data_IF_364820218537
#
_entry.id   IF_364820218537
#
_cell.length_a   1.000
_cell.length_b   1.000
_cell.length_c   1.000
_cell.angle_alpha   90.00
_cell.angle_beta   90.00
_cell.angle_gamma   90.00
#
_symmetry.space_group_name_H-M   'P 1'
#
loop_
_entity.id
_entity.type
_entity.pdbx_description
1 polymer ?
#
# COMPACT_ATOMS: atom_id res chain seq x y z
N UNK A 1 -6.76 13.05 3.09
CA UNK A 1 -6.44 11.69 2.99
C UNK A 1 -7.65 10.81 2.45
N UNK A 2 -7.36 9.51 1.84
CA UNK A 2 -8.26 8.88 0.83
C UNK A 2 -9.23 8.29 1.89
N UNK A 3 -10.26 8.90 1.84
CA UNK A 3 -11.41 8.09 2.67
C UNK A 3 -11.50 6.53 2.63
N UNK A 4 -11.12 5.57 3.24
CA UNK A 4 -11.03 4.44 3.38
C UNK A 4 -12.48 3.69 3.51
N UNK A 5 -13.30 4.25 2.66
CA UNK A 5 -14.73 3.24 2.12
C UNK A 5 -14.08 2.92 0.93
N UNK A 6 -14.66 1.53 0.22
CA UNK A 6 -14.28 0.89 -0.41
C UNK A 6 -14.16 1.56 -2.01
N UNK A 7 -14.86 2.43 -2.18
CA UNK A 7 -15.21 2.74 -3.60
C UNK A 7 -13.93 3.96 -3.66
N UNK A 8 -13.57 5.02 -2.63
CA UNK A 8 -12.78 5.91 -2.80
C UNK A 8 -11.45 5.43 -2.58
N UNK A 9 -10.82 4.11 -2.16
CA UNK A 9 -9.56 3.67 -1.87
C UNK A 9 -9.57 2.67 -3.29
N UNK A 10 -10.22 2.34 -3.99
CA UNK A 10 -10.44 1.78 -5.44
C UNK A 10 -9.94 3.05 -6.68
N UNK A 11 -10.45 3.91 -6.51
CA UNK A 11 -10.59 5.17 -6.96
C UNK A 11 -8.68 5.40 -7.29
N UNK A 12 -8.55 5.86 -5.91
CA UNK A 12 -7.51 6.27 -5.85
C UNK A 12 -6.17 5.43 -6.24
N UNK A 13 -6.55 4.15 -5.76
CA UNK A 13 -5.89 3.21 -6.65
C UNK A 13 -5.95 2.92 -7.80
N UNK A 14 -6.57 2.72 -8.65
CA UNK A 14 -6.57 3.32 -10.41
C UNK A 14 -6.18 4.55 -10.54
N UNK A 15 -6.22 5.50 -10.26
CA UNK A 15 -5.49 6.65 -10.12
C UNK A 15 -3.75 6.68 -10.13
N UNK A 16 -3.85 6.38 -8.91
CA UNK A 16 -1.72 6.13 -8.86
C UNK A 16 -1.53 5.37 -10.07
N UNK A 17 -1.96 4.50 -10.64
CA UNK A 17 -1.56 3.69 -11.91
C UNK A 17 -0.33 3.50 -12.18
N UNK A 18 0.44 2.09 -11.37
CA UNK A 18 1.36 1.67 -11.90
C UNK A 18 1.74 1.52 -13.42
N UNK A 19 2.61 1.91 -14.27
CA UNK A 19 3.09 2.26 -15.85
C UNK A 19 2.23 0.95 -16.55
N UNK A 20 2.74 -0.25 -15.92
CA UNK A 20 1.81 -1.66 -16.17
C UNK A 20 0.85 -2.00 -15.03
N UNK A 21 -0.68 -1.94 -15.43
CA UNK A 21 -1.87 -2.18 -14.75
C UNK A 21 -1.88 -3.75 -14.83
N UNK A 22 -1.44 -4.86 -13.42
CA UNK A 22 -1.71 -5.89 -13.09
C UNK A 22 -3.20 -6.07 -13.42
N UNK A 23 -3.67 -7.24 -14.28
CA UNK A 23 -5.31 -7.90 -14.07
C UNK A 23 -5.63 -7.88 -13.20
N UNK A 24 -5.38 -8.09 -11.46
CA UNK A 24 -5.76 -7.70 -10.68
C UNK A 24 -5.19 -6.72 -9.84
N UNK A 25 -5.17 -5.59 -10.85
CA UNK A 25 -5.15 -4.17 -9.80
C UNK A 25 -6.76 -3.24 -10.27
N UNK A 26 -6.77 -2.64 -9.03
CA UNK A 26 -6.64 -2.64 -7.52
C UNK A 26 -7.05 -4.06 -7.23
N UNK A 27 -5.80 -4.59 -5.86
CA UNK A 27 -5.82 -5.39 -5.19
C UNK A 27 -7.19 -5.43 -4.59
N UNK A 28 -8.29 -6.34 -4.20
CA UNK A 28 -9.70 -6.32 -4.17
C UNK A 28 -9.74 -5.89 -2.86
N UNK A 29 -10.68 -5.85 -1.86
CA UNK A 29 -10.74 -5.17 -0.55
C UNK A 29 -11.42 -6.58 -0.27
N UNK A 30 -11.32 -7.15 0.53
CA UNK A 30 -11.25 -8.27 1.52
C UNK A 30 -13.03 -8.15 1.58
N UNK A 31 -13.57 -9.43 1.42
CA UNK A 31 -15.18 -9.73 1.38
C UNK A 31 -15.98 -9.12 2.93
N UNK A 32 -14.62 -9.70 4.39
CA UNK A 32 -15.07 -9.22 5.36
C UNK A 32 -15.16 -7.92 5.89
N UNK A 33 -14.26 -7.01 5.13
CA UNK A 33 -14.56 -6.14 4.75
C UNK A 33 -14.88 -4.68 4.50
N UNK A 34 -16.00 -5.37 3.46
CA UNK A 34 -17.11 -4.63 3.11
C UNK A 34 -18.87 -4.71 3.33
N UNK A 35 -19.32 -5.42 4.28
CA UNK A 35 -20.51 -5.07 4.69
C UNK A 35 -20.66 -5.01 6.10
N UNK A 36 -19.53 -5.37 6.88
CA UNK A 36 -19.83 -5.41 8.52
C UNK A 36 -19.59 -3.85 9.10
N UNK A 37 -19.92 -3.48 10.67
CA UNK A 37 -20.19 -2.71 11.39
C UNK A 37 -19.01 -1.89 11.38
N UNK A 38 -17.84 -2.29 10.88
CA UNK A 38 -16.67 -1.66 10.65
C UNK A 38 -16.25 -0.46 9.46
N UNK A 39 -17.40 -0.45 8.74
CA UNK A 39 -17.48 0.35 7.38
C UNK A 39 -17.20 2.00 8.12
N UNK A 40 -17.82 2.56 8.81
CA UNK A 40 -18.12 3.70 9.21
C UNK A 40 -17.00 3.92 10.30
N UNK A 41 -16.60 2.81 11.00
CA UNK A 41 -15.15 2.86 11.81
C UNK A 41 -13.99 3.14 10.94
N UNK A 42 -14.14 2.76 9.43
CA UNK A 42 -12.85 2.84 8.87
C UNK A 42 -13.26 4.35 8.46
N UNK A 43 -13.91 4.93 8.04
CA UNK A 43 -14.41 6.32 7.16
C UNK A 43 -14.16 7.37 8.49
N UNK A 44 -14.31 7.05 10.05
CA UNK A 44 -14.14 7.73 10.91
C UNK A 44 -12.84 7.84 11.08
N UNK A 45 -12.34 6.72 11.26
CA UNK A 45 -10.68 6.86 11.40
C UNK A 45 -9.43 7.82 10.62
N UNK A 46 -10.31 7.68 9.19
CA UNK A 46 -10.03 8.57 7.86
C UNK A 46 -9.85 9.93 8.36
N UNK A 47 -11.39 10.00 8.83
CA UNK A 47 -11.25 11.40 8.50
C UNK A 47 -10.42 11.99 10.12
N UNK A 48 -10.46 11.27 11.28
CA UNK A 48 -9.19 11.76 12.63
C UNK A 48 -8.19 11.90 11.74
N UNK A 49 -7.65 10.93 11.19
CA UNK A 49 -6.43 11.09 10.63
C UNK A 49 -5.71 12.02 10.14
N UNK A 50 -7.07 12.78 9.24
CA UNK A 50 -7.04 14.12 8.33
C UNK A 50 -6.51 15.10 9.01
N UNK A 51 -7.61 15.16 9.94
CA UNK A 51 -7.72 16.28 11.03
C UNK A 51 -6.35 16.34 11.82
N UNK A 52 -5.77 15.21 12.35
CA UNK A 52 -4.63 14.95 12.47
C UNK A 52 -3.54 15.58 12.30
N UNK A 53 -3.88 15.35 10.94
CA UNK A 53 -2.66 16.00 10.03
C UNK A 53 -2.34 17.11 9.27
N UNK A 54 -3.84 17.97 9.21
CA UNK A 54 -4.26 19.20 8.87
C UNK A 54 -3.92 20.13 10.22
N UNK A 55 -3.55 19.45 11.30
CA UNK A 55 -3.67 20.70 12.64
C UNK A 55 -2.20 21.14 12.44
N UNK A 56 -2.36 22.29 12.69
CA UNK A 56 -0.84 23.26 12.58
C UNK A 56 -0.03 23.11 14.30
N UNK A 57 -0.65 22.53 14.94
CA UNK A 57 0.10 22.02 16.51
C UNK A 57 1.17 20.82 16.51
N UNK A 58 1.99 20.76 15.68
CA UNK A 58 2.70 19.65 15.54
C UNK A 58 2.50 18.33 14.78
N UNK A 59 3.54 17.71 14.31
CA UNK A 59 3.69 16.72 13.20
C UNK A 59 2.77 15.25 13.69
N UNK A 60 2.17 14.79 12.86
CA UNK A 60 1.04 13.31 12.53
C UNK A 60 2.21 12.18 13.84
N UNK A 61 3.43 12.46 12.81
CA UNK A 61 4.82 11.78 13.91
C UNK A 61 4.49 11.58 15.47
N UNK A 62 4.25 12.60 15.98
CA UNK A 62 4.65 13.00 17.29
C UNK A 62 3.69 12.61 18.03
N UNK A 63 2.27 13.04 17.56
CA UNK A 63 1.06 12.59 18.07
C UNK A 63 0.76 11.21 17.43
N UNK A 64 1.28 10.39 16.79
CA UNK A 64 1.59 8.46 17.05
C UNK A 64 2.81 7.97 17.26
N UNK A 65 3.63 8.97 18.54
CA UNK A 65 5.41 8.38 18.74
C UNK A 65 4.71 7.59 20.07
N UNK A 66 3.18 7.25 20.43
CA UNK A 66 3.40 6.64 21.78
C UNK A 66 3.61 5.51 21.41
N UNK A 67 4.21 4.57 22.03
CA UNK A 67 4.25 3.33 21.92
C UNK A 67 3.29 2.08 21.58
N UNK A 68 2.10 2.72 22.91
CA UNK A 68 0.72 1.36 22.71
C UNK A 68 -0.04 2.39 21.37
N UNK A 69 -0.02 3.36 21.37
CA UNK A 69 -0.71 3.78 19.86
C UNK A 69 -0.20 2.78 18.32
N UNK A 70 1.27 3.26 18.96
CA UNK A 70 2.08 2.34 17.41
C UNK A 70 1.79 1.32 17.82
N UNK A 71 1.80 0.36 18.67
CA UNK A 71 1.15 -1.10 18.70
C UNK A 71 -0.50 -1.43 17.94
N UNK A 72 -1.25 -0.68 18.46
CA UNK A 72 -2.78 -0.62 18.25
C UNK A 72 -3.33 -0.36 16.69
N UNK A 73 -1.97 0.79 16.03
CA UNK A 73 -2.22 0.82 14.80
C UNK A 73 -1.13 -0.07 13.78
N UNK A 74 -0.49 -0.86 14.42
CA UNK A 74 -0.10 -2.26 13.99
C UNK A 74 -1.59 -3.52 13.87
N UNK A 75 -1.96 -3.41 15.08
CA UNK A 75 -2.62 -4.66 14.96
C UNK A 75 -3.35 -4.43 13.96
N UNK A 76 -4.64 -3.20 14.07
CA UNK A 76 -5.26 -2.68 12.74
C UNK A 76 -4.38 -2.83 11.18
N UNK A 77 -3.59 -2.30 10.80
CA UNK A 77 -2.93 -2.93 9.78
C UNK A 77 -2.99 -3.97 9.39
N UNK A 78 -2.50 -5.08 10.40
CA UNK A 78 -2.25 -6.53 9.90
C UNK A 78 -3.70 -6.71 9.73
N UNK A 79 -4.86 -6.32 10.18
CA UNK A 79 -6.18 -6.59 9.95
C UNK A 79 -6.71 -6.31 8.70
N UNK A 80 -5.80 -5.54 7.94
CA UNK A 80 -6.69 -5.01 6.68
C UNK A 80 -6.34 -5.66 5.56
N UNK A 81 -7.17 -5.67 4.37
CA UNK A 81 -6.80 -5.76 2.81
C UNK A 81 -5.97 -5.28 2.81
N UNK A 82 -5.21 -5.51 1.65
CA UNK A 82 -4.35 -5.48 1.11
C UNK A 82 -4.30 -3.20 0.32
N UNK A 83 -5.84 -3.46 -0.18
CA UNK A 83 -6.20 -2.15 -0.99
C UNK A 83 -5.99 -0.86 0.51
N UNK A 84 -6.84 -1.22 1.33
CA UNK A 84 -6.65 -0.10 2.38
C UNK A 84 -5.66 -0.01 3.21
N UNK A 85 -4.70 -1.17 3.00
CA UNK A 85 -3.10 -1.79 3.77
C UNK A 85 -2.19 -0.07 3.39
N UNK A 86 -2.32 -0.22 1.71
CA UNK A 86 -1.49 0.38 0.70
C UNK A 86 -2.36 1.70 0.90
N UNK A 87 -3.28 2.02 0.94
CA UNK A 87 -4.09 3.58 1.17
C UNK A 87 -3.47 4.13 2.25
N UNK A 88 -3.24 3.37 3.78
CA UNK A 88 -2.71 3.68 4.67
C UNK A 88 -1.34 4.04 4.83
N UNK A 89 -0.55 3.17 4.59
CA UNK A 89 0.92 3.16 4.32
C UNK A 89 1.04 4.24 3.78
N UNK A 90 0.88 4.47 2.97
CA UNK A 90 1.23 5.66 1.45
C UNK A 90 0.77 7.01 2.50
N UNK A 91 -0.51 7.44 2.73
CA UNK A 91 -0.81 8.78 3.49
C UNK A 91 0.19 8.69 4.62
N UNK A 92 0.79 7.65 5.40
CA UNK A 92 1.76 7.91 6.54
C UNK A 92 2.80 7.93 5.71
N UNK A 93 3.30 7.37 5.02
CA UNK A 93 5.08 8.23 4.55
C UNK A 93 4.74 9.42 3.81
N UNK A 94 3.59 10.01 3.21
CA UNK A 94 3.68 11.41 2.92
C UNK A 94 3.50 12.30 3.86
N UNK A 95 2.89 11.68 5.13
CA UNK A 95 2.87 12.56 6.46
C UNK A 95 4.28 12.46 7.09
N UNK A 96 5.40 12.01 7.15
CA UNK A 96 6.58 11.93 7.23
C UNK A 96 7.10 13.45 7.40
N UNK A 97 7.74 12.98 8.74
CA UNK A 97 8.65 14.26 9.50
C UNK A 97 10.08 14.59 8.63
N UNK A 98 10.22 15.71 8.18
CA UNK A 98 11.80 15.41 7.87
C UNK A 98 12.95 15.53 8.72
N UNK A 99 13.49 14.43 8.42
CA UNK A 99 14.53 13.94 9.15
C UNK A 99 14.42 12.98 10.49
N UNK A 100 13.08 12.68 10.41
CA UNK A 100 12.54 11.18 11.31
C UNK A 100 12.10 9.84 10.24
N UNK A 101 12.26 8.82 11.13
CA UNK A 101 12.22 7.65 10.51
C UNK A 101 10.30 7.49 10.21
N UNK A 102 10.29 7.66 8.96
CA UNK A 102 9.22 7.13 8.18
C UNK A 102 7.69 6.39 9.35
N UNK A 103 6.94 6.96 9.68
CA UNK A 103 6.37 5.71 10.30
C UNK A 103 5.92 4.38 9.83
N UNK A 104 5.65 4.08 7.99
CA UNK A 104 5.65 2.85 7.83
C UNK A 104 6.42 2.47 8.56
N UNK A 105 8.26 2.46 8.39
CA UNK A 105 9.14 2.13 8.92
C UNK A 105 9.35 1.69 10.48
N UNK A 106 9.28 2.48 10.85
CA UNK A 106 8.61 2.27 12.69
C UNK A 106 7.71 0.91 12.50
N UNK A 107 6.52 1.28 12.19
CA UNK A 107 5.52 -0.12 12.12
C UNK A 107 6.41 -1.59 12.16
N UNK A 108 6.93 -1.23 10.98
CA UNK A 108 7.40 -2.56 10.30
C UNK A 108 8.96 -3.19 11.00
N UNK A 109 9.20 -2.13 11.82
CA UNK A 109 10.59 -2.97 12.41
C UNK A 109 10.80 -2.98 13.35
N UNK A 110 9.56 -3.68 14.27
CA UNK A 110 9.17 -3.69 15.39
C UNK A 110 9.15 -5.51 15.54
N UNK A 111 9.84 -6.04 16.72
CA UNK A 111 10.27 -7.08 17.50
C UNK A 111 8.99 -8.19 17.63
N UNK A 112 7.48 -7.66 16.71
CA UNK A 112 6.20 -8.48 17.36
C UNK A 112 5.69 -9.13 15.84
N UNK A 113 5.00 -10.15 16.55
CA UNK A 113 4.15 -11.05 15.43
C UNK A 113 3.42 -9.70 14.54
N UNK A 114 2.54 -8.74 15.03
CA UNK A 114 2.08 -7.75 14.21
C UNK A 114 3.23 -7.49 12.99
N UNK A 115 4.47 -6.95 13.68
CA UNK A 115 5.17 -6.49 12.77
C UNK A 115 5.80 -7.38 11.61
N UNK A 116 6.04 -8.54 12.30
CA UNK A 116 6.70 -9.75 11.25
C UNK A 116 5.13 -9.72 10.06
N UNK A 117 3.92 -9.83 10.53
CA UNK A 117 2.98 -10.04 9.44
C UNK A 117 2.72 -8.78 8.68
N UNK A 118 3.11 -7.59 9.19
CA UNK A 118 2.49 -6.84 8.16
C UNK A 118 4.11 -6.67 6.95
N UNK A 119 5.44 -7.10 7.55
CA UNK A 119 6.40 -7.11 6.76
C UNK A 119 6.39 -8.34 5.26
N UNK A 120 5.90 -9.15 6.08
CA UNK A 120 5.30 -10.27 5.16
C UNK A 120 4.60 -10.15 4.07
N UNK A 121 3.33 -9.30 4.73
CA UNK A 121 2.32 -8.81 3.54
C UNK A 121 2.55 -7.82 2.64
N UNK A 122 3.75 -7.01 3.34
CA UNK A 122 4.18 -5.75 2.46
C UNK A 122 5.19 -6.95 1.53
N UNK A 123 5.66 -7.37 1.50
CA UNK A 123 6.94 -8.12 0.53
C UNK A 123 5.78 -8.85 -0.48
N UNK A 124 5.07 -10.04 -0.02
CA UNK A 124 4.22 -10.62 -0.86
C UNK A 124 3.42 -9.63 -2.20
N UNK A 125 3.17 -8.57 -1.04
CA UNK A 125 2.41 -7.58 -2.63
C UNK A 125 3.71 -7.44 -3.59
N UNK A 126 4.26 -6.52 -3.16
CA UNK A 126 5.76 -6.24 -3.73
C UNK A 126 6.19 -7.41 -4.96
N UNK A 127 6.27 -8.23 -4.42
CA UNK A 127 6.87 -9.49 -5.36
C UNK A 127 5.89 -9.83 -6.42
N UNK A 128 4.43 -9.84 -6.27
CA UNK A 128 2.96 -10.11 -6.75
C UNK A 128 3.23 -8.98 -8.02
N UNK A 129 3.58 -7.89 -7.57
CA UNK A 129 3.33 -6.65 -8.21
C UNK A 129 4.85 -6.52 -9.02
N UNK A 130 5.97 -7.02 -8.34
CA UNK A 130 6.57 -7.47 -9.39
C UNK A 130 7.13 -8.67 -10.70
N UNK A 131 6.52 -9.17 -9.95
CA UNK A 131 6.40 -10.45 -10.86
C UNK A 131 5.68 -10.23 -12.49
N UNK A 132 4.11 -9.46 -11.73
CA UNK A 132 3.07 -9.36 -12.83
C UNK A 132 3.80 -8.38 -13.26
N UNK A 133 4.67 -7.65 -13.22
CA UNK A 133 4.75 -6.11 -14.40
C UNK A 133 6.43 -6.63 -15.37
N UNK A 134 7.10 -8.04 -14.30
CA UNK A 134 8.27 -8.81 -15.35
C UNK A 134 8.11 -9.49 -16.59
N UNK A 135 6.85 -10.16 -15.99
CA UNK A 135 6.28 -11.29 -16.48
C UNK A 135 4.86 -10.60 -17.77
N UNK A 136 5.15 -9.77 -17.70
CA UNK A 136 3.95 -9.01 -18.67
C UNK A 136 3.95 -9.67 -19.87
N UNK A 137 2.49 -9.92 -20.40
CA UNK A 137 2.24 -10.68 -21.99
C UNK A 137 3.24 -9.68 -23.08
N UNK A 138 2.53 -8.10 -22.68
CA UNK A 138 3.71 -7.22 -23.63
C UNK A 138 4.90 -7.29 -23.35
N UNK A 139 5.91 -7.55 -21.90
CA UNK A 139 6.79 -7.52 -21.98
C UNK A 139 7.71 -9.07 -22.80
N UNK A 140 7.22 -9.65 -22.41
CA UNK A 140 6.97 -11.23 -23.17
C UNK A 140 7.37 -10.93 -24.90
N UNK A 141 6.43 -10.35 -25.08
CA UNK A 141 5.74 -10.20 -26.26
C UNK A 141 7.14 -9.39 -27.54
N UNK A 142 7.51 -7.87 -26.41
CA UNK A 142 8.47 -7.53 -27.15
C UNK A 142 10.11 -8.11 -26.76
N UNK A 143 10.40 -8.48 -25.76
CA UNK A 143 11.24 -9.83 -25.79
C UNK A 143 11.59 -10.83 -27.34
N UNK A 144 10.24 -11.43 -27.45
CA UNK A 144 10.81 -12.39 -28.31
C UNK A 144 10.32 -11.65 -29.22
N UNK A 145 10.64 -10.91 -29.71
CA UNK A 145 10.16 -10.14 -31.18
C UNK A 145 11.84 -9.37 -31.20
N UNK A 146 12.29 -8.59 -30.05
CA UNK A 146 13.88 -8.26 -30.41
C UNK A 146 14.42 -9.95 -30.28
N UNK A 147 14.05 -11.04 -29.82
CA UNK A 147 14.81 -12.01 -30.31
C UNK A 147 15.21 -12.36 -31.68
N UNK A 148 13.91 -12.87 -32.35
CA UNK A 148 13.96 -13.03 -33.64
C UNK A 148 14.02 -11.59 -34.61
N UNK A 149 14.53 -10.61 -34.08
CA UNK A 149 15.24 -9.70 -35.30
C UNK A 149 16.49 -9.84 -34.89
N UNK A 150 17.14 -9.80 -33.65
CA UNK A 150 18.33 -10.46 -33.88
C UNK A 150 19.33 -11.57 -34.31
N UNK A 151 18.16 -12.48 -34.31
CA UNK A 151 18.22 -13.91 -34.91
C UNK A 151 17.91 -13.47 -36.14
N UNK A 152 17.62 -12.47 -37.27
CA UNK A 152 17.82 -12.81 -38.35
C UNK A 152 18.70 -12.11 -38.90
N UNK A 153 19.65 -10.68 -37.92
CA UNK A 153 20.25 -9.99 -38.70
C UNK A 153 21.33 -10.87 -38.83
N UNK A 154 21.89 -11.77 -38.06
CA UNK A 154 22.90 -12.51 -37.40
C UNK A 154 23.08 -13.64 -38.26
N UNK A 155 21.95 -14.19 -39.51
CA UNK A 155 22.11 -14.87 -40.40
C UNK A 155 22.07 -14.08 -41.85
N UNK A 156 22.39 -12.66 -41.97
CA UNK A 156 22.26 -12.05 -43.12
C UNK A 156 23.78 -11.44 -43.48
#
# INVERSE_FOLDING_TARGET
>A
MPNLDTIAVQDWLRALHPGHVPPDWPPPIRAIEEPTVHAQALVDLGGDLDQLASRADGSLHARLADPATLDELRTLLCQLGAARLLALMHFLAENAEPGSVPLPAVLSRAETAEALALRSALRALSRRFTLQRMFSLERLSALRTAIADANKEAFQ
#
